data_IF_281814479565
#
_entry.id   IF_281814479565
#
_cell.length_a   1.000
_cell.length_b   1.000
_cell.length_c   1.000
_cell.angle_alpha   90.00
_cell.angle_beta   90.00
_cell.angle_gamma   90.00
#
_symmetry.space_group_name_H-M   'P 1'
#
loop_
_entity.id
_entity.type
_entity.pdbx_description
1 polymer ?
#
# COMPACT_ATOMS: atom_id res chain seq x y z
N UNK A 1 5.69 7.97 0.29
CA UNK A 1 5.43 7.33 1.18
C UNK A 1 6.32 6.79 2.13
N UNK A 2 7.48 5.92 1.52
CA UNK A 2 8.12 4.79 2.33
C UNK A 2 9.38 6.06 3.05
N UNK A 3 9.96 6.94 1.81
CA UNK A 3 10.88 7.41 2.30
C UNK A 3 10.26 8.90 3.57
N UNK A 4 9.25 9.24 3.43
CA UNK A 4 8.77 9.84 4.57
C UNK A 4 8.48 9.49 5.68
N UNK A 5 8.44 8.32 5.50
CA UNK A 5 8.05 7.90 7.07
C UNK A 5 9.19 7.67 8.05
N UNK A 6 10.40 6.73 7.22
CA UNK A 6 11.43 6.72 7.63
C UNK A 6 12.24 7.49 8.42
N UNK A 7 11.91 8.88 8.18
CA UNK A 7 11.95 9.80 9.25
C UNK A 7 11.87 9.62 11.05
N UNK A 8 12.15 8.61 10.79
CA UNK A 8 10.89 8.59 12.33
C UNK A 8 12.43 9.44 13.70
N UNK A 9 11.76 9.91 15.01
CA UNK A 9 12.64 10.27 15.94
C UNK A 9 13.71 9.96 15.93
N UNK A 10 14.60 10.98 17.00
CA UNK A 10 15.99 10.43 17.63
C UNK A 10 15.96 9.27 18.37
N UNK A 11 16.44 8.25 18.34
CA UNK A 11 15.88 6.95 19.25
C UNK A 11 15.14 5.61 18.61
N UNK A 12 14.41 6.40 17.35
CA UNK A 12 13.39 5.22 16.80
C UNK A 12 14.56 4.00 16.49
N UNK A 13 14.39 2.72 15.84
CA UNK A 13 14.95 2.29 15.71
C UNK A 13 14.99 2.22 13.96
N UNK A 14 15.52 1.23 13.52
CA UNK A 14 15.95 1.89 12.11
C UNK A 14 15.56 0.13 11.28
N UNK A 15 14.69 -0.67 12.18
CA UNK A 15 14.23 -1.46 10.86
C UNK A 15 12.98 -1.46 10.32
N UNK A 16 12.68 -1.83 8.85
CA UNK A 16 11.31 -1.97 8.01
C UNK A 16 11.46 -3.18 7.98
N UNK A 17 9.86 -3.67 7.60
CA UNK A 17 9.61 -4.97 7.23
C UNK A 17 8.21 -4.61 5.62
N UNK A 18 8.70 -5.57 4.91
CA UNK A 18 7.85 -5.37 4.00
C UNK A 18 7.81 -7.11 2.98
N UNK A 19 7.72 -6.94 2.19
CA UNK A 19 7.27 -8.33 1.21
C UNK A 19 7.90 -8.83 0.10
N UNK A 20 8.32 -9.99 -0.44
CA UNK A 20 9.49 -10.19 -1.69
C UNK A 20 8.85 -9.74 -2.61
N UNK A 21 7.22 -9.47 -2.63
CA UNK A 21 6.28 -9.29 -3.98
C UNK A 21 6.27 -7.72 -4.25
N UNK A 22 6.93 -7.08 -3.33
CA UNK A 22 6.17 -5.41 -3.64
C UNK A 22 6.67 -5.00 -4.84
N UNK A 23 5.84 -3.71 -5.28
CA UNK A 23 6.25 -3.38 -6.50
C UNK A 23 7.71 -2.30 -6.54
N UNK A 24 8.27 -2.14 -7.60
CA UNK A 24 9.07 -1.38 -7.70
C UNK A 24 9.31 -0.17 -6.79
N UNK A 25 8.26 0.39 -6.95
CA UNK A 25 7.87 1.80 -6.13
C UNK A 25 8.23 1.75 -4.81
N UNK A 26 8.07 0.63 -4.09
CA UNK A 26 8.46 0.59 -2.68
C UNK A 26 9.74 -0.18 -2.76
N UNK A 27 10.23 -1.23 -3.57
CA UNK A 27 11.47 -1.51 -3.44
C UNK A 27 12.51 -0.83 -3.37
N UNK A 28 12.81 0.08 -4.69
CA UNK A 28 13.72 1.41 -4.49
C UNK A 28 13.89 2.30 -3.52
N UNK A 29 12.73 2.79 -3.13
CA UNK A 29 12.90 3.69 -1.88
C UNK A 29 13.70 2.57 -0.84
N UNK A 30 13.54 1.83 -0.29
CA UNK A 30 13.59 0.47 0.83
C UNK A 30 15.21 0.00 0.63
N UNK A 31 15.66 -0.42 -0.86
CA UNK A 31 17.12 -0.26 -0.80
C UNK A 31 17.61 0.72 -0.65
N UNK A 32 17.57 2.06 -1.45
CA UNK A 32 18.17 3.64 -1.15
C UNK A 32 17.96 3.60 0.76
N UNK A 33 16.89 3.20 1.28
CA UNK A 33 16.95 3.44 2.81
C UNK A 33 17.92 2.38 3.57
N UNK A 34 18.06 1.06 2.94
CA UNK A 34 19.37 0.22 3.50
C UNK A 34 20.73 0.84 2.94
N UNK A 35 20.32 1.61 2.31
CA UNK A 35 22.22 2.40 2.10
C UNK A 35 22.58 3.22 3.30
N UNK A 36 21.00 3.91 3.49
CA UNK A 36 21.47 4.71 4.72
C UNK A 36 21.76 4.18 6.00
N UNK A 37 21.34 2.80 6.25
CA UNK A 37 21.91 1.93 7.60
C UNK A 37 20.33 1.66 8.14
N UNK A 38 19.40 1.56 7.23
CA UNK A 38 18.08 0.68 7.90
C UNK A 38 18.31 -0.87 7.06
N UNK A 39 17.69 -1.29 8.19
CA UNK A 39 17.36 -2.77 8.24
C UNK A 39 16.08 -2.98 7.50
N UNK A 40 16.52 -3.85 6.09
CA UNK A 40 15.04 -4.30 5.70
C UNK A 40 14.83 -5.74 6.08
N UNK A 41 13.83 -6.04 6.25
CA UNK A 41 13.41 -7.66 6.35
C UNK A 41 11.96 -7.72 5.27
N UNK A 42 12.58 -8.66 4.13
CA UNK A 42 11.61 -9.30 2.78
C UNK A 42 10.99 -9.95 3.77
N UNK A 43 9.32 -10.01 3.72
CA UNK A 43 8.70 -11.54 4.00
C UNK A 43 8.76 -12.16 3.17
N UNK A 44 9.18 -13.90 3.03
CA UNK A 44 8.58 -14.70 1.67
C UNK A 44 7.33 -14.65 1.59
N UNK A 45 6.92 -15.08 0.33
CA UNK A 45 5.91 -15.54 -0.14
C UNK A 45 5.44 -16.67 0.02
N UNK A 46 4.67 -17.47 -0.21
CA UNK A 46 3.90 -19.41 -0.59
C UNK A 46 4.46 -18.89 -1.98
N UNK A 47 3.97 -20.19 -2.71
CA UNK A 47 3.90 -20.49 -3.93
C UNK A 47 2.34 -19.68 -4.58
N UNK A 48 1.41 -19.19 -3.79
CA UNK A 48 0.28 -18.56 -4.40
C UNK A 48 0.90 -17.34 -4.09
N UNK A 49 1.98 -16.63 -3.72
CA UNK A 49 2.28 -15.51 -3.61
C UNK A 49 1.75 -14.81 -2.07
N UNK A 50 1.63 -14.98 -0.81
CA UNK A 50 0.81 -15.12 0.05
C UNK A 50 1.68 -14.94 1.43
N UNK A 51 2.09 -13.93 2.09
CA UNK A 51 2.95 -13.91 3.17
C UNK A 51 2.37 -14.65 4.41
N UNK A 52 3.27 -15.37 5.01
CA UNK A 52 2.88 -15.90 6.61
C UNK A 52 3.02 -15.00 7.43
N UNK A 53 1.52 -14.63 7.98
CA UNK A 53 1.21 -13.67 9.31
C UNK A 53 2.12 -14.27 10.34
N UNK A 54 2.73 -15.88 10.54
CA UNK A 54 3.64 -16.09 11.48
C UNK A 54 5.47 -15.80 11.41
N UNK A 55 5.49 -15.51 10.20
CA UNK A 55 6.36 -15.15 9.46
C UNK A 55 6.88 -13.39 10.25
N UNK A 56 5.88 -12.67 9.81
CA UNK A 56 5.54 -11.06 9.94
C UNK A 56 6.14 -10.90 11.53
N UNK A 57 4.98 -11.96 12.38
CA UNK A 57 5.43 -11.61 13.47
C UNK A 57 6.41 -12.27 14.45
N UNK A 58 7.43 -13.04 13.66
CA UNK A 58 8.63 -13.50 14.23
C UNK A 58 10.19 -12.62 13.84
N UNK A 59 9.40 -11.58 12.43
CA UNK A 59 10.39 -10.53 12.03
C UNK A 59 10.19 -9.21 12.99
N UNK A 60 8.92 -9.06 13.77
CA UNK A 60 8.91 -8.17 14.45
C UNK A 60 10.07 -7.96 15.43
N UNK A 61 10.40 -6.69 15.75
CA UNK A 61 11.18 -6.55 16.99
C UNK A 61 10.98 -4.93 17.61
N UNK A 62 12.08 -4.46 18.85
CA UNK A 62 11.82 -2.99 19.26
C UNK A 62 12.15 -2.18 18.52
N UNK A 63 13.22 -2.59 17.30
CA UNK A 63 13.86 -1.56 16.30
C UNK A 63 13.15 -1.41 15.03
N UNK A 64 11.60 -2.37 15.43
CA UNK A 64 10.61 -2.03 14.17
C UNK A 64 9.94 -0.70 13.72
N UNK A 65 10.29 -0.17 12.61
CA UNK A 65 9.40 1.82 13.03
C UNK A 65 8.40 1.21 12.06
N UNK A 66 8.46 0.85 10.90
CA UNK A 66 7.52 0.32 9.47
C UNK A 66 7.54 -0.92 9.10
N UNK A 67 6.34 -1.34 8.78
CA UNK A 67 5.85 -2.43 8.32
C UNK A 67 5.03 -1.73 6.71
N UNK A 68 5.34 -2.46 5.67
CA UNK A 68 4.87 -1.81 4.06
C UNK A 68 4.61 -3.28 3.55
N UNK A 69 2.87 -4.16 3.04
CA UNK A 69 2.89 -4.45 2.64
C UNK A 69 1.39 -4.19 1.77
N UNK A 70 1.97 -4.50 0.48
CA UNK A 70 0.68 -4.41 -0.74
C UNK A 70 -0.23 -5.42 -0.47
N UNK A 71 -1.67 -4.35 -0.91
CA UNK A 71 -2.63 -5.64 -0.60
C UNK A 71 -3.09 -6.27 -1.55
N UNK A 72 -2.65 -6.12 -2.83
CA UNK A 72 -2.54 -6.78 -4.24
C UNK A 72 -1.85 -6.86 -4.84
N UNK A 73 -1.11 -7.87 -5.53
CA UNK A 73 0.03 -7.96 -6.28
C UNK A 73 -0.11 -7.60 -7.82
N UNK A 74 0.73 -6.58 -8.34
CA UNK A 74 0.36 -6.63 -9.67
C UNK A 74 0.37 -7.33 -10.55
N UNK A 75 1.42 -8.67 -10.53
CA UNK A 75 1.37 -9.59 -11.38
C UNK A 75 0.73 -10.75 -11.68
N UNK A 76 0.46 -11.25 -9.58
CA UNK A 76 0.12 -12.78 -9.63
C UNK A 76 -1.61 -11.98 -9.43
N UNK A 77 -1.76 -11.19 -8.87
CA UNK A 77 -3.18 -11.07 -8.35
C UNK A 77 -3.59 -11.56 -6.85
N UNK A 78 -2.27 -11.68 -5.80
CA UNK A 78 -2.25 -12.34 -5.08
C UNK A 78 -2.93 -10.97 -3.95
N UNK A 79 -3.41 -11.76 -2.70
CA UNK A 79 -4.40 -10.79 -1.88
C UNK A 79 -3.78 -10.69 -0.55
N UNK A 80 -3.05 -9.85 0.04
CA UNK A 80 -2.85 -10.32 1.24
C UNK A 80 -3.49 -9.82 2.51
N UNK A 81 -3.34 -10.67 3.49
CA UNK A 81 -4.23 -10.69 4.30
C UNK A 81 -3.61 -8.98 5.83
N UNK A 82 -4.60 -8.35 5.02
CA UNK A 82 -3.79 -6.82 5.56
C UNK A 82 -4.25 -6.74 6.94
N UNK A 83 -6.01 -7.02 6.90
CA UNK A 83 -6.23 -6.85 8.40
C UNK A 83 -6.19 -7.29 9.29
N UNK A 84 -5.28 -8.64 9.24
CA UNK A 84 -4.59 -9.77 10.22
C UNK A 84 -3.26 -8.73 10.36
N UNK A 85 -2.45 -8.70 9.48
CA UNK A 85 -0.89 -8.19 9.57
C UNK A 85 -1.21 -6.99 10.53
N UNK A 86 -2.21 -6.25 10.26
CA UNK A 86 -2.38 -4.76 11.26
C UNK A 86 -2.91 -4.85 12.65
N UNK A 87 -3.73 -5.77 12.64
CA UNK A 87 -4.09 -6.65 13.94
C UNK A 87 -2.45 -6.76 15.01
N UNK A 88 -1.97 -8.04 14.45
CA UNK A 88 -0.13 -7.96 14.79
C UNK A 88 0.48 -7.14 15.24
N UNK A 89 0.52 -6.33 13.99
CA UNK A 89 1.39 -4.80 14.42
C UNK A 89 0.74 -4.24 15.11
N UNK A 90 -0.23 -3.75 15.69
CA UNK A 90 -0.34 -3.02 16.35
C UNK A 90 -0.42 -3.12 18.02
N UNK A 91 -0.96 -4.46 17.84
CA UNK A 91 -0.70 -5.84 18.98
C UNK A 91 0.61 -5.70 19.36
N UNK A 92 1.49 -5.65 18.94
CA UNK A 92 3.28 -6.14 19.40
C UNK A 92 3.45 -4.15 19.37
N UNK A 93 3.41 -3.50 18.93
CA UNK A 93 3.60 -2.02 19.23
C UNK A 93 2.80 -1.01 18.55
N UNK A 94 2.17 -0.35 19.05
CA UNK A 94 0.91 0.28 18.15
C UNK A 94 1.59 1.85 17.64
N UNK A 95 2.99 2.10 17.97
CA UNK A 95 4.01 3.28 17.19
C UNK A 95 4.42 3.09 16.18
N UNK A 96 4.78 1.42 15.92
CA UNK A 96 4.63 0.98 14.03
C UNK A 96 4.01 1.38 13.33
N UNK A 97 4.37 2.22 11.91
CA UNK A 97 3.61 2.76 11.11
C UNK A 97 3.21 0.94 10.23
N UNK A 98 1.83 0.94 9.73
CA UNK A 98 1.72 0.54 8.80
C UNK A 98 1.17 1.04 7.64
N UNK A 99 1.91 1.04 6.52
CA UNK A 99 1.56 1.17 5.31
C UNK A 99 0.99 0.31 4.29
N UNK A 100 0.07 0.73 3.26
CA UNK A 100 -0.23 -0.38 2.45
C UNK A 100 -0.40 0.62 0.94
N UNK A 101 0.24 -0.17 0.29
CA UNK A 101 0.12 -0.29 -1.00
C UNK A 101 -1.11 -1.26 -1.44
N UNK A 102 -1.89 -0.04 -1.88
CA UNK A 102 -3.12 -0.12 -2.16
C UNK A 102 -3.74 0.02 -3.64
N UNK A 103 -2.91 0.10 -4.58
CA UNK A 103 -2.67 1.18 -6.06
C UNK A 103 -3.37 -0.28 -6.73
N UNK A 104 -3.47 -1.68 -6.64
CA UNK A 104 -4.05 -2.44 -7.37
C UNK A 104 -5.71 -2.42 -6.38
N UNK A 105 -5.70 -2.86 -5.32
CA UNK A 105 -7.14 -3.16 -4.63
C UNK A 105 -8.30 -1.79 -4.25
N UNK A 106 -7.46 -0.52 -4.10
CA UNK A 106 -8.45 0.60 -3.93
C UNK A 106 -9.34 0.45 -5.09
N UNK A 107 -10.88 0.68 -5.37
CA UNK A 107 -11.99 0.85 -6.29
C UNK A 107 -12.15 -0.74 -6.51
N UNK A 108 -11.54 -2.14 -5.67
CA UNK A 108 -11.30 -3.00 -6.47
C UNK A 108 -11.79 -4.14 -4.80
N UNK A 109 -11.52 -3.62 -3.98
CA UNK A 109 -11.68 -4.48 -2.64
C UNK A 109 -12.01 -3.19 -1.44
N UNK A 110 -13.00 -3.62 -0.38
CA UNK A 110 -12.97 -2.82 0.30
C UNK A 110 -12.11 -2.56 1.36
N UNK A 111 -11.60 -1.05 1.35
CA UNK A 111 -11.11 -0.94 2.23
C UNK A 111 -11.47 -0.03 3.56
N UNK A 112 -10.70 -0.55 4.77
CA UNK A 112 -11.32 0.34 5.63
C UNK A 112 -10.18 0.75 6.55
N UNK A 113 -9.27 1.80 6.21
CA UNK A 113 -7.74 2.40 7.46
C UNK A 113 -8.14 2.09 8.69
N UNK A 114 -9.08 2.86 9.60
CA UNK A 114 -8.85 2.76 10.63
C UNK A 114 -9.35 0.86 11.28
N UNK A 115 -10.56 0.55 10.32
CA UNK A 115 -10.34 -0.89 11.06
C UNK A 115 -9.38 -1.74 10.35
N UNK A 116 -8.42 -2.18 9.41
CA UNK A 116 -7.27 -2.40 9.10
C UNK A 116 -6.20 -2.41 9.83
N UNK A 117 -6.38 -1.09 10.79
CA UNK A 117 -4.86 -0.19 11.57
C UNK A 117 -4.04 0.03 10.42
N UNK A 118 -4.40 0.64 9.27
CA UNK A 118 -3.84 1.09 8.05
C UNK A 118 -3.44 2.90 8.91
N UNK A 119 -1.94 3.10 8.77
CA UNK A 119 -1.45 4.61 9.11
C UNK A 119 -1.14 5.15 7.98
N UNK A 120 -0.43 4.48 6.68
CA UNK A 120 -0.76 5.25 5.20
C UNK A 120 -1.27 4.62 4.25
N UNK A 121 -1.70 4.61 3.02
CA UNK A 121 -2.13 4.15 2.16
C UNK A 121 -1.61 4.95 0.68
N UNK A 122 -0.98 4.05 0.20
CA UNK A 122 -0.72 4.75 -1.23
C UNK A 122 -1.77 4.41 -2.20
N UNK A 123 -2.73 5.16 -2.89
CA UNK A 123 -3.23 5.17 -4.51
C UNK A 123 -2.80 5.85 -5.80
N UNK A 124 -2.98 4.87 -6.86
CA UNK A 124 -2.69 5.87 -8.23
C UNK A 124 -3.79 5.99 -8.69
N UNK A 125 -4.11 7.02 -9.74
CA UNK A 125 -5.32 7.44 -10.29
C UNK A 125 -5.77 7.26 -11.16
N UNK A 126 -4.40 6.41 -12.50
CA UNK A 126 -3.93 6.31 -13.65
C UNK A 126 -4.64 4.56 -13.50
N UNK A 127 -4.91 3.55 -11.95
CA UNK A 127 -5.52 2.17 -12.20
C UNK A 127 -6.99 1.94 -11.74
N UNK A 128 -7.66 3.35 -11.90
CA UNK A 128 -9.12 3.64 -11.46
C UNK A 128 -9.67 4.59 -12.76
N UNK A 129 -9.02 4.57 -13.84
CA UNK A 129 -9.40 5.43 -15.29
C UNK A 129 -8.86 6.76 -14.95
N UNK A 130 -8.49 7.23 -13.75
CA UNK A 130 -8.18 8.46 -13.45
C UNK A 130 -6.98 8.81 -14.10
N UNK A 131 -6.64 10.33 -14.54
CA UNK A 131 -5.37 10.67 -15.08
C UNK A 131 -4.25 10.48 -14.21
N UNK A 132 -3.45 9.90 -15.19
CA UNK A 132 -1.59 9.88 -15.13
C UNK A 132 -1.23 10.78 -14.29
N UNK A 133 -0.35 10.22 -13.86
CA UNK A 133 0.68 11.50 -12.51
C UNK A 133 -0.56 12.01 -12.08
N UNK A 134 -1.56 11.72 -11.13
CA UNK A 134 -2.41 11.69 -9.80
C UNK A 134 -2.37 10.67 -9.21
N UNK A 135 -2.59 10.79 -7.68
CA UNK A 135 -2.78 9.83 -6.82
C UNK A 135 -2.85 10.72 -5.46
N UNK A 136 -3.25 9.79 -4.27
CA UNK A 136 -3.30 10.23 -2.86
C UNK A 136 -2.51 9.47 -2.17
N UNK A 137 -2.11 10.03 -1.03
CA UNK A 137 -1.70 9.32 0.42
C UNK A 137 -2.53 9.53 1.45
N UNK A 138 -2.92 8.48 1.83
CA UNK A 138 -4.19 8.61 3.13
C UNK A 138 -2.90 8.39 4.28
N UNK A 139 -2.96 9.39 4.98
CA UNK A 139 -2.16 9.50 6.23
C UNK A 139 -3.30 9.32 7.56
N UNK A 140 -2.78 8.51 8.37
CA UNK A 140 -3.84 8.92 9.56
C UNK A 140 -3.21 9.82 10.57
N UNK A 141 -4.45 10.06 11.24
CA UNK A 141 -3.81 11.31 12.42
C UNK A 141 -3.11 11.52 13.45
N UNK A 142 -2.42 10.12 13.48
CA UNK A 142 -1.54 9.39 14.64
C UNK A 142 -0.12 9.22 14.01
N UNK A 143 0.08 9.14 12.02
CA UNK A 143 1.07 9.06 11.70
C UNK A 143 1.77 10.01 11.59
N UNK A 144 3.17 10.80 12.53
CA UNK A 144 4.21 11.31 11.86
C UNK A 144 4.91 11.28 11.13
N UNK A 145 4.68 11.76 9.92
CA UNK A 145 5.27 12.14 8.78
C UNK A 145 6.13 13.00 8.34
N UNK A 146 7.43 13.12 7.52
CA UNK A 146 8.12 14.44 7.33
C UNK A 146 8.18 14.58 5.81
N UNK A 147 8.02 15.98 5.55
CA UNK A 147 7.86 16.38 4.07
C UNK A 147 8.92 16.23 3.28
N UNK A 148 8.88 15.11 2.34
CA UNK A 148 10.49 14.68 1.38
C UNK A 148 10.80 16.53 0.11
N UNK A 149 9.26 16.81 -0.33
CA UNK A 149 9.21 17.86 -1.36
C UNK A 149 9.15 19.41 -0.65
N UNK A 150 10.27 19.99 -0.54
CA UNK A 150 10.20 21.65 0.08
C UNK A 150 9.40 22.49 -0.55
N UNK A 151 8.94 23.48 -0.17
CA UNK A 151 8.51 24.80 -1.43
C UNK A 151 7.67 25.26 -0.26
N UNK A 152 6.57 25.86 -1.11
CA UNK A 152 5.18 26.70 -0.31
C UNK A 152 4.10 25.57 0.48
N UNK A 153 3.13 25.81 1.15
CA UNK A 153 2.29 25.11 2.00
C UNK A 153 1.26 24.27 1.43
N UNK A 154 1.77 24.14 0.41
CA UNK A 154 0.56 22.93 -0.51
C UNK A 154 0.17 21.66 0.16
N UNK A 155 -1.00 20.91 0.00
CA UNK A 155 -0.98 19.88 0.81
C UNK A 155 -0.63 20.11 2.78
N UNK A 156 -1.11 21.53 3.16
CA UNK A 156 -1.07 21.50 4.15
C UNK A 156 0.60 21.07 5.34
N UNK A 157 1.64 21.44 3.55
CA UNK A 157 2.87 21.50 4.35
C UNK A 157 3.63 20.21 3.66
N UNK A 158 2.86 19.45 3.64
CA UNK A 158 3.58 17.54 3.16
C UNK A 158 3.73 17.42 1.75
N UNK A 159 3.58 18.21 0.85
CA UNK A 159 4.07 18.07 -0.52
C UNK A 159 4.04 19.47 -1.31
N UNK A 160 4.81 19.89 -0.96
CA UNK A 160 5.02 21.13 -2.11
C UNK A 160 4.69 21.55 -3.68
N UNK A 161 4.58 22.48 -3.87
CA UNK A 161 4.47 22.41 -5.78
C UNK A 161 2.97 23.05 -6.09
N UNK A 162 2.71 23.72 -6.99
CA UNK A 162 1.49 24.25 -6.96
C UNK A 162 0.03 23.19 -7.67
N UNK A 163 -0.63 23.27 -6.84
CA UNK A 163 -1.74 21.73 -6.88
C UNK A 163 -1.66 21.81 -8.61
N UNK A 164 -1.72 20.78 -8.78
CA UNK A 164 -2.95 19.69 -9.93
C UNK A 164 -3.96 19.91 -9.85
N UNK A 165 -4.80 20.74 -10.51
CA UNK A 165 -6.24 21.07 -9.82
C UNK A 165 -7.41 20.32 -10.56
N UNK A 166 -6.64 20.21 -12.23
CA UNK A 166 -7.74 19.33 -13.52
C UNK A 166 -7.13 17.67 -12.97
N UNK A 167 -6.14 17.28 -12.70
CA UNK A 167 -5.95 16.22 -12.36
C UNK A 167 -6.68 15.63 -10.82
N UNK A 168 -6.57 16.77 -10.16
CA UNK A 168 -7.20 16.29 -8.97
C UNK A 168 -9.02 15.79 -9.08
N UNK A 169 -9.40 17.05 -10.01
CA UNK A 169 -10.88 16.85 -10.14
C UNK A 169 -11.06 15.53 -10.78
N UNK A 170 -10.11 15.40 -12.24
CA UNK A 170 -10.45 13.69 -13.07
C UNK A 170 -9.96 12.57 -11.91
N UNK A 171 -9.24 12.52 -10.62
CA UNK A 171 -9.51 11.79 -9.89
C UNK A 171 -10.19 11.46 -9.05
N UNK A 172 -10.81 12.76 -8.67
CA UNK A 172 -12.99 12.67 -7.65
C UNK A 172 -13.43 12.30 -8.36
N UNK A 173 -13.26 12.22 -9.74
CA UNK A 173 -14.49 11.80 -10.82
C UNK A 173 -14.51 10.13 -11.07
N UNK A 174 -13.39 9.85 -11.43
CA UNK A 174 -12.85 8.55 -11.37
C UNK A 174 -13.15 7.94 -10.15
N UNK A 175 -12.89 8.22 -8.95
CA UNK A 175 -13.39 7.73 -7.77
C UNK A 175 -14.54 7.53 -7.58
N UNK A 176 -15.65 8.64 -8.02
CA UNK A 176 -17.68 8.41 -7.95
C UNK A 176 -17.60 7.32 -8.41
N UNK A 177 -17.20 7.19 -9.87
CA UNK A 177 -17.76 6.46 -10.97
C UNK A 177 -17.37 4.95 -10.50
N UNK A 178 -15.95 4.76 -10.05
CA UNK A 178 -15.78 3.82 -9.37
C UNK A 178 -16.57 2.99 -8.10
N UNK A 179 -16.81 3.97 -7.44
CA UNK A 179 -17.66 3.66 -6.31
C UNK A 179 -19.28 3.79 -6.22
N UNK A 180 -19.73 4.28 -7.45
CA UNK A 180 -21.19 4.47 -7.42
C UNK A 180 -21.64 2.65 -7.91
N UNK A 181 -20.72 2.17 -8.92
CA UNK A 181 -20.96 0.68 -9.24
C UNK A 181 -20.30 0.04 -8.24
N UNK A 182 -19.53 -0.14 -7.50
CA UNK A 182 -18.20 -1.08 -7.05
C UNK A 182 -18.72 -2.21 -6.83
N UNK A 183 -20.22 -2.58 -6.00
CA UNK A 183 -20.40 -4.35 -6.21
C UNK A 183 -20.77 -4.65 -7.44
N UNK A 184 -20.95 -3.68 -8.67
CA UNK A 184 -21.55 -4.75 -9.91
C UNK A 184 -20.34 -4.66 -10.69
N UNK A 185 -19.46 -3.96 -10.58
CA UNK A 185 -18.44 -3.84 -11.17
C UNK A 185 -17.46 -4.96 -10.96
N UNK A 186 -17.11 -5.20 -9.44
CA UNK A 186 -16.44 -6.32 -8.76
C UNK A 186 -17.41 -7.88 -9.16
N UNK A 187 -18.06 -8.12 -8.91
CA UNK A 187 -19.10 -9.14 -9.20
C UNK A 187 -18.76 -9.45 -10.80
N UNK A 188 -18.63 -8.62 -11.71
CA UNK A 188 -18.12 -8.63 -13.05
C UNK A 188 -16.81 -8.68 -13.40
N UNK A 189 -16.09 -8.39 -12.96
CA UNK A 189 -14.72 -8.86 -12.89
C UNK A 189 -14.97 -10.36 -12.42
N UNK A 190 -15.47 -11.07 -11.43
CA UNK A 190 -15.33 -12.49 -11.50
C UNK A 190 -15.61 -13.34 -12.26
N UNK A 191 -16.95 -12.76 -12.08
CA UNK A 191 -17.51 -13.72 -13.20
C UNK A 191 -16.77 -13.62 -15.02
N UNK A 192 -16.01 -12.73 -15.74
CA UNK A 192 -15.12 -12.44 -16.57
C UNK A 192 -14.02 -13.78 -16.01
N UNK A 193 -13.36 -13.28 -15.12
CA UNK A 193 -12.00 -14.50 -14.50
C UNK A 193 -12.60 -15.88 -14.13
N UNK A 194 -13.67 -16.24 -14.06
CA UNK A 194 -13.96 -17.37 -13.64
C UNK A 194 -14.10 -18.24 -15.26
N UNK A 195 -15.53 -17.53 -16.12
CA UNK A 195 -14.97 -17.71 -17.51
C UNK A 195 -13.92 -17.81 -17.80
N UNK A 196 -12.66 -16.83 -17.98
CA UNK A 196 -11.88 -17.14 -18.59
C UNK A 196 -10.91 -18.39 -18.05
N UNK A 197 -11.03 -18.77 -16.87
CA UNK A 197 -10.30 -19.85 -16.43
C UNK A 197 -11.05 -21.18 -16.80
N UNK A 198 -12.29 -21.51 -16.53
CA UNK A 198 -12.69 -22.29 -17.55
C UNK A 198 -12.45 -22.46 -18.65
N UNK A 199 -12.16 -21.53 -19.57
CA UNK A 199 -12.08 -21.34 -21.13
C UNK A 199 -10.39 -21.77 -21.14
N UNK A 200 -9.54 -21.42 -20.30
CA UNK A 200 -8.72 -21.83 -19.96
C UNK A 200 -8.39 -23.74 -20.03
N UNK A 201 -9.17 -24.31 -18.84
CA UNK A 201 -8.72 -25.17 -18.59
C UNK A 201 -9.30 -26.32 -19.33
N UNK A 202 -10.05 -25.52 -20.79
CA UNK A 202 -10.67 -26.59 -21.48
C UNK A 202 -9.92 -26.88 -22.59
N UNK A 203 -8.11 -25.90 -22.68
CA UNK A 203 -7.65 -25.94 -23.68
C UNK A 203 -6.95 -27.66 -22.94
N UNK A 204 -6.44 -28.29 -24.20
CA UNK A 204 -5.92 -29.30 -24.16
C UNK A 204 -3.94 -28.84 -24.39
N UNK A 205 -3.44 -29.04 -23.20
CA UNK A 205 -1.82 -28.66 -23.68
C UNK A 205 -1.25 -29.78 -24.57
#
# INVERSE_FOLDING_TARGET
>A
ALRVSAYAPRGAGKHIITTAIEHAAVHMPLQFLAEQGYRITHLPVDEHGHISLADLKAALDEETILVSIMMVNNEIGAIEPVAEAGEIIKKYNPDILFHVDAIQAYGKLPIYPKKQHIDLLSVSGHKLHGPKGSGFLYISEKAKVKPLIFGGGQQRGMRSGTDNVPGAAGLAQAVRETFAHFEDNTAHFYAIKDRMIDGLEQLKG
#
